data_IF_335492134001
#
_entry.id   IF_335492134001
#
_cell.length_a   1.000
_cell.length_b   1.000
_cell.length_c   1.000
_cell.angle_alpha   90.00
_cell.angle_beta   90.00
_cell.angle_gamma   90.00
#
_symmetry.space_group_name_H-M   'P 1'
#
loop_
_entity.id
_entity.type
_entity.pdbx_description
1 polymer ?
#
# COMPACT_ATOMS: atom_id res chain seq x y z
N UNK A 1 19.40 -19.90 40.59
CA UNK A 1 18.75 -18.55 40.04
C UNK A 1 18.19 -18.65 38.84
N UNK A 2 16.67 -18.82 38.14
CA UNK A 2 16.32 -19.09 37.11
C UNK A 2 15.46 -17.45 36.40
N UNK A 3 16.33 -17.13 35.57
CA UNK A 3 16.37 -15.92 34.71
C UNK A 3 15.11 -16.13 33.32
N UNK A 4 13.87 -16.19 33.05
CA UNK A 4 12.99 -16.21 32.36
C UNK A 4 13.14 -15.24 30.97
N UNK A 5 13.61 -16.02 29.97
CA UNK A 5 13.55 -14.95 28.84
C UNK A 5 12.27 -14.52 28.43
N UNK A 6 11.75 -13.61 28.99
CA UNK A 6 10.16 -12.68 28.77
C UNK A 6 10.24 -12.37 27.18
N UNK A 7 9.42 -13.49 26.46
CA UNK A 7 8.95 -12.98 24.74
C UNK A 7 8.94 -11.79 24.71
N UNK A 8 9.64 -11.06 23.20
CA UNK A 8 9.54 -9.90 22.80
C UNK A 8 8.42 -9.61 21.81
N UNK A 9 7.00 -9.27 23.06
CA UNK A 9 5.61 -9.65 22.22
C UNK A 9 5.75 -8.28 21.23
N UNK A 10 6.17 -8.39 20.00
CA UNK A 10 5.92 -7.44 19.03
C UNK A 10 4.43 -7.38 18.67
N UNK A 11 4.16 -6.10 19.21
CA UNK A 11 2.94 -5.76 18.95
C UNK A 11 2.14 -5.41 17.78
N UNK A 12 2.61 -6.26 16.91
CA UNK A 12 1.90 -6.31 15.28
C UNK A 12 0.41 -6.15 15.59
N UNK A 13 -0.43 -5.45 16.13
CA UNK A 13 -1.83 -5.35 15.87
C UNK A 13 -1.59 -6.09 14.29
N UNK A 14 -2.67 -6.85 14.44
CA UNK A 14 -2.89 -7.87 12.79
C UNK A 14 -4.24 -6.96 12.48
N UNK A 15 -4.11 -6.32 11.63
CA UNK A 15 -5.38 -5.81 10.82
C UNK A 15 -6.61 -7.03 11.10
N UNK A 16 -7.16 -7.73 11.25
CA UNK A 16 -8.52 -8.07 10.77
C UNK A 16 -8.94 -7.91 9.69
N UNK A 17 -8.75 -7.99 8.58
CA UNK A 17 -9.84 -7.76 7.45
C UNK A 17 -11.08 -8.46 7.88
N UNK A 18 -12.23 -7.36 8.46
CA UNK A 18 -13.35 -7.75 8.50
C UNK A 18 -13.80 -7.90 7.24
N UNK A 19 -14.29 -8.97 6.66
CA UNK A 19 -15.13 -9.73 5.34
C UNK A 19 -16.41 -9.19 5.38
N UNK A 20 -16.33 -8.04 5.04
CA UNK A 20 -17.80 -7.96 5.14
C UNK A 20 -19.22 -8.88 4.47
N UNK A 21 -19.80 -9.18 5.19
CA UNK A 21 -21.03 -10.14 4.93
C UNK A 21 -22.22 -9.01 4.80
N UNK A 22 -21.93 -7.96 3.54
CA UNK A 22 -22.98 -7.15 3.10
C UNK A 22 -24.05 -8.42 2.55
N UNK A 23 -25.30 -8.19 2.43
CA UNK A 23 -26.73 -9.12 2.34
C UNK A 23 -26.88 -8.63 0.46
N UNK A 24 -26.96 -9.76 -0.26
CA UNK A 24 -27.22 -9.45 -1.50
C UNK A 24 -28.76 -9.37 -1.40
N UNK A 25 -29.03 -8.02 -1.56
CA UNK A 25 -30.39 -7.15 -2.02
C UNK A 25 -30.81 -7.70 -3.64
N UNK A 26 -31.56 -8.67 -3.88
CA UNK A 26 -31.84 -8.65 -5.49
C UNK A 26 -32.77 -7.73 -5.86
N UNK A 27 -31.99 -6.46 -6.09
CA UNK A 27 -32.94 -5.23 -6.86
C UNK A 27 -32.25 -5.62 -8.44
N UNK A 28 -33.27 -5.22 -9.16
CA UNK A 28 -33.30 -5.21 -11.02
C UNK A 28 -32.12 -5.82 -11.35
N UNK A 29 -32.08 -6.70 -12.19
CA UNK A 29 -30.89 -7.34 -12.86
C UNK A 29 -30.13 -6.90 -13.94
N UNK A 30 -30.78 -5.50 -14.37
CA UNK A 30 -29.90 -4.87 -15.23
C UNK A 30 -30.31 -3.42 -14.48
N UNK A 31 -29.83 -3.28 -13.25
CA UNK A 31 -29.52 -1.77 -12.64
C UNK A 31 -27.90 -1.45 -14.17
N UNK A 32 -28.61 -0.78 -14.61
CA UNK A 32 -26.92 0.01 -14.88
C UNK A 32 -25.81 0.57 -14.86
N UNK A 33 -26.45 0.79 -13.16
CA UNK A 33 -25.23 1.32 -12.20
C UNK A 33 -24.87 0.84 -11.11
N UNK A 34 -25.04 -1.07 -11.01
CA UNK A 34 -24.21 -1.15 -10.08
C UNK A 34 -23.41 -1.80 -10.78
N UNK A 35 -22.78 -2.18 -12.05
CA UNK A 35 -21.81 -2.74 -13.04
C UNK A 35 -21.04 -1.51 -12.80
N UNK A 36 -21.37 -0.26 -13.15
CA UNK A 36 -20.57 0.90 -12.87
C UNK A 36 -19.96 1.21 -11.89
N UNK A 37 -20.24 0.85 -10.40
CA UNK A 37 -20.08 1.39 -8.82
C UNK A 37 -19.31 -0.16 -8.92
N UNK A 38 -19.45 -1.00 -9.26
CA UNK A 38 -18.24 -2.03 -9.20
C UNK A 38 -17.17 -1.89 -10.05
N UNK A 39 -16.60 -0.98 -11.03
CA UNK A 39 -16.01 -0.83 -11.68
C UNK A 39 -15.04 0.04 -11.27
N UNK A 40 -15.45 1.06 -10.29
CA UNK A 40 -15.13 2.57 -10.15
C UNK A 40 -13.89 1.83 -9.16
N UNK A 41 -12.21 2.68 -9.23
CA UNK A 41 -10.96 2.16 -8.82
C UNK A 41 -11.42 2.75 -7.40
N UNK A 42 -11.08 2.04 -6.23
CA UNK A 42 -10.89 2.31 -4.95
C UNK A 42 -9.52 3.51 -4.78
N UNK A 43 -9.66 4.89 -5.12
CA UNK A 43 -8.39 5.26 -5.41
C UNK A 43 -8.22 5.58 -3.86
N UNK A 44 -8.81 6.36 -2.46
CA UNK A 44 -8.69 6.38 -1.30
C UNK A 44 -8.09 4.74 -0.94
N UNK A 45 -8.50 3.95 -1.33
CA UNK A 45 -8.18 2.57 -0.72
C UNK A 45 -6.39 2.33 -1.30
N UNK A 46 -6.53 2.94 -2.99
CA UNK A 46 -5.04 2.76 -3.11
C UNK A 46 -4.51 3.93 -2.88
N UNK A 47 -4.47 4.98 -2.34
CA UNK A 47 -3.64 5.88 -1.42
C UNK A 47 -3.34 5.52 -0.01
N UNK A 48 -4.30 4.85 0.55
CA UNK A 48 -4.28 4.36 2.05
C UNK A 48 -3.14 3.47 2.16
N UNK A 49 -3.38 2.33 0.53
CA UNK A 49 -2.39 1.75 0.35
C UNK A 49 -0.96 1.64 0.46
N UNK A 50 -1.03 2.76 -0.43
CA UNK A 50 0.41 3.23 -0.86
C UNK A 50 1.29 3.81 0.63
N UNK A 51 0.53 4.73 1.20
CA UNK A 51 1.27 5.21 2.62
C UNK A 51 1.62 3.92 2.90
N UNK A 52 0.72 3.30 3.81
CA UNK A 52 1.08 1.66 4.37
C UNK A 52 1.91 1.36 4.06
N UNK A 53 2.43 1.26 2.87
CA UNK A 53 3.74 0.30 2.32
C UNK A 53 4.74 0.97 2.74
N UNK A 54 4.54 2.25 3.11
CA UNK A 54 5.43 3.34 3.10
C UNK A 54 6.03 3.56 4.31
N UNK A 55 4.98 3.25 5.16
CA UNK A 55 5.13 3.76 6.84
C UNK A 55 6.10 1.63 7.32
N UNK A 56 5.05 1.19 6.88
CA UNK A 56 6.05 -0.48 6.58
C UNK A 56 7.58 -0.32 6.43
N UNK A 57 7.64 0.19 4.99
CA UNK A 57 9.17 0.49 4.80
C UNK A 57 9.99 1.01 5.72
N UNK A 58 9.75 2.41 6.55
CA UNK A 58 10.20 2.90 7.44
C UNK A 58 10.63 2.33 8.55
N UNK A 59 9.40 1.52 9.56
CA UNK A 59 9.40 0.85 10.26
C UNK A 59 10.29 -0.22 10.26
N UNK A 60 10.17 -1.44 9.38
CA UNK A 60 11.06 -2.41 8.91
C UNK A 60 12.86 -1.88 8.60
N UNK A 61 12.52 -0.27 8.07
CA UNK A 61 14.62 0.55 7.81
C UNK A 61 14.68 0.34 9.05
N UNK A 62 14.01 1.30 10.58
CA UNK A 62 14.18 1.19 11.54
C UNK A 62 14.38 0.23 12.42
N UNK A 63 13.55 -0.46 12.22
CA UNK A 63 14.29 -1.97 13.30
C UNK A 63 15.54 -2.42 12.77
N UNK A 64 15.53 -2.87 11.65
CA UNK A 64 16.83 -3.28 11.27
C UNK A 64 18.57 -2.19 11.40
N UNK A 65 18.21 -0.71 11.26
CA UNK A 65 19.48 0.02 12.08
C UNK A 65 19.13 -0.40 13.66
N UNK A 66 18.46 -0.71 14.58
CA UNK A 66 18.55 -0.89 15.53
C UNK A 66 19.42 -2.03 15.99
N UNK A 67 18.96 -2.74 14.82
CA UNK A 67 19.48 -4.14 14.95
C UNK A 67 21.31 -4.14 14.83
N UNK A 68 21.64 -3.60 13.92
CA UNK A 68 22.49 -3.12 13.37
C UNK A 68 23.58 -2.39 14.48
N UNK A 69 22.73 -1.42 14.94
CA UNK A 69 23.81 -0.88 16.32
C UNK A 69 24.37 -1.65 17.58
N UNK A 70 22.87 -3.19 17.91
CA UNK A 70 23.42 -3.73 18.93
C UNK A 70 24.54 -4.53 18.18
N UNK A 71 24.34 -5.14 17.01
CA UNK A 71 25.54 -5.91 16.25
C UNK A 71 27.08 -5.19 16.66
N UNK A 72 27.04 -3.59 16.24
CA UNK A 72 28.50 -3.01 16.37
C UNK A 72 28.90 -3.14 18.13
N UNK A 73 27.64 -2.97 18.93
CA UNK A 73 28.32 -2.57 20.22
C UNK A 73 28.77 -4.05 20.74
N UNK A 74 28.27 -5.28 19.83
CA UNK A 74 28.97 -6.85 20.35
C UNK A 74 30.08 -6.61 19.76
N UNK A 75 30.39 -6.25 18.57
CA UNK A 75 31.65 -6.24 17.96
C UNK A 75 32.99 -6.29 18.60
N UNK A 76 33.39 -5.61 19.54
CA UNK A 76 34.44 -5.42 20.53
C UNK A 76 34.76 -6.89 21.20
N UNK A 77 33.51 -7.49 21.25
CA UNK A 77 33.88 -8.89 22.19
C UNK A 77 34.02 -9.92 21.02
N UNK A 78 34.74 -9.44 19.49
CA UNK A 78 34.55 -10.62 18.86
C UNK A 78 36.16 -11.14 18.35
N UNK A 79 36.52 -12.05 18.63
CA UNK A 79 38.06 -12.26 17.99
C UNK A 79 38.53 -13.26 16.97
N UNK A 80 39.42 -12.78 16.41
CA UNK A 80 39.69 -13.58 15.15
C UNK A 80 38.78 -13.43 13.51
N UNK A 81 39.19 -14.60 12.53
CA UNK A 81 38.57 -14.43 11.21
C UNK A 81 37.54 -14.72 11.17
N UNK A 82 36.78 -15.07 12.40
CA UNK A 82 35.09 -14.82 12.47
C UNK A 82 34.62 -13.52 12.36
N UNK A 83 35.63 -12.78 13.50
CA UNK A 83 34.76 -11.61 13.52
C UNK A 83 34.89 -10.43 12.42
N UNK A 84 36.09 -10.48 11.52
CA UNK A 84 35.94 -9.98 10.34
C UNK A 84 34.92 -10.58 9.16
N UNK A 85 34.81 -11.64 9.72
CA UNK A 85 33.73 -12.45 8.64
C UNK A 85 32.29 -12.12 8.67
N UNK A 86 31.56 -11.62 10.13
CA UNK A 86 30.56 -11.30 10.85
C UNK A 86 30.76 -9.41 10.15
N UNK A 87 31.31 -8.91 10.01
CA UNK A 87 31.34 -7.28 9.63
C UNK A 87 30.92 -7.57 8.26
N UNK A 88 31.82 -8.41 7.71
CA UNK A 88 31.27 -8.22 6.49
C UNK A 88 29.82 -8.63 6.06
N UNK A 89 29.79 -9.43 7.06
CA UNK A 89 27.82 -9.98 6.62
C UNK A 89 26.67 -9.11 7.20
N UNK A 90 27.20 -8.34 8.55
CA UNK A 90 26.38 -6.89 9.10
C UNK A 90 26.81 -6.02 7.95
N UNK A 91 27.87 -5.72 7.15
CA UNK A 91 27.73 -4.73 6.13
C UNK A 91 26.88 -5.12 4.81
N UNK A 92 26.92 -6.68 4.30
CA UNK A 92 26.10 -7.02 3.53
C UNK A 92 24.98 -6.58 3.69
N UNK A 93 24.10 -7.17 4.98
CA UNK A 93 22.60 -6.96 5.57
C UNK A 93 21.92 -5.31 5.66
N UNK A 94 23.01 -4.66 5.81
CA UNK A 94 22.72 -3.34 5.69
C UNK A 94 22.24 -2.73 4.30
N UNK A 95 23.08 -3.29 3.11
CA UNK A 95 22.82 -2.97 1.72
C UNK A 95 21.60 -3.78 1.58
N UNK A 96 21.52 -4.79 1.69
CA UNK A 96 20.37 -5.27 1.44
C UNK A 96 18.62 -4.37 2.00
N UNK A 97 19.35 -4.44 3.70
CA UNK A 97 18.22 -3.90 3.87
C UNK A 97 17.65 -2.29 3.53
N UNK A 98 18.84 -1.53 2.90
CA UNK A 98 18.68 -0.09 2.05
C UNK A 98 17.95 -0.65 0.75
N UNK A 99 18.06 -1.52 -0.24
CA UNK A 99 17.18 -1.87 -1.47
C UNK A 99 16.25 -2.18 -0.98
N UNK A 100 15.95 -2.97 0.06
CA UNK A 100 14.42 -3.32 0.03
C UNK A 100 13.42 -2.00 0.09
N UNK A 101 14.26 -1.22 1.24
CA UNK A 101 13.48 0.24 2.08
C UNK A 101 12.82 1.13 0.32
N UNK A 102 14.31 1.17 -0.05
CA UNK A 102 14.03 1.94 -1.63
C UNK A 102 13.26 1.48 -2.42
N UNK A 103 13.24 -0.03 -2.62
CA UNK A 103 12.31 -0.70 -3.58
C UNK A 103 10.70 -0.83 -3.11
N UNK A 104 10.62 -0.52 -1.58
CA UNK A 104 8.67 -0.60 -1.24
C UNK A 104 9.13 1.09 -1.04
N UNK A 105 9.67 2.19 -0.75
CA UNK A 105 9.35 3.07 -0.89
C UNK A 105 8.81 3.45 -2.28
N UNK A 106 9.81 3.47 -3.72
CA UNK A 106 9.11 3.37 -5.28
C UNK A 106 8.00 2.64 -5.25
N UNK A 107 7.68 1.67 -4.51
CA UNK A 107 6.38 0.91 -4.90
C UNK A 107 5.22 1.67 -4.29
N UNK A 108 5.61 2.19 -3.12
CA UNK A 108 4.42 3.26 -2.55
C UNK A 108 4.05 4.33 -3.08
N UNK A 109 5.08 4.69 -3.48
CA UNK A 109 5.11 6.09 -4.97
C UNK A 109 3.91 5.78 -6.46
N UNK A 110 4.49 4.67 -6.80
CA UNK A 110 3.79 4.03 -7.93
C UNK A 110 2.47 3.74 -7.78
N UNK A 111 2.21 2.93 -6.52
CA UNK A 111 0.91 3.10 -6.15
C UNK A 111 -0.10 4.33 -5.93
N UNK A 112 0.89 5.63 -5.24
CA UNK A 112 -0.13 6.95 -5.56
C UNK A 112 -0.12 7.69 -6.75
N UNK A 113 0.82 7.33 -7.80
CA UNK A 113 0.86 8.10 -8.67
C UNK A 113 -0.42 7.73 -9.72
N UNK A 114 -0.29 5.74 -9.54
CA UNK A 114 -1.48 5.11 -10.10
C UNK A 114 -2.94 5.33 -10.00
N UNK A 115 -3.35 5.88 -8.38
CA UNK A 115 -4.16 6.41 -7.81
C UNK A 115 -4.49 7.52 -8.47
N UNK A 116 -3.79 8.67 -8.45
CA UNK A 116 -4.01 10.06 -8.87
C UNK A 116 -4.30 9.92 -10.53
N UNK A 117 -3.92 8.94 -11.44
CA UNK A 117 -4.22 8.57 -12.62
C UNK A 117 -5.45 8.23 -12.80
N UNK A 118 -5.93 7.62 -12.11
CA UNK A 118 -7.00 6.86 -11.65
C UNK A 118 -8.26 8.01 -11.87
N UNK A 119 -8.37 9.05 -10.56
CA UNK A 119 -8.65 9.73 -10.35
C UNK A 119 -8.90 10.72 -11.60
N UNK A 120 -7.65 11.58 -12.19
CA UNK A 120 -7.95 12.13 -13.26
C UNK A 120 -8.68 11.73 -14.56
N UNK A 121 -8.58 10.20 -14.57
CA UNK A 121 -9.21 9.95 -15.73
C UNK A 121 -10.99 9.65 -15.70
N UNK A 122 -11.42 9.06 -14.41
CA UNK A 122 -12.27 9.29 -13.72
C UNK A 122 -13.40 10.56 -13.89
N UNK A 123 -12.60 11.57 -13.48
CA UNK A 123 -13.38 13.12 -13.54
C UNK A 123 -13.25 13.66 -14.99
N UNK A 124 -12.35 13.16 -15.70
CA UNK A 124 -12.29 13.36 -17.36
C UNK A 124 -13.70 13.15 -18.17
N UNK A 125 -13.60 11.49 -17.78
CA UNK A 125 -14.91 10.63 -18.41
C UNK A 125 -16.22 11.07 -17.70
N UNK A 126 -15.95 11.68 -16.38
CA UNK A 126 -17.71 12.29 -16.04
C UNK A 126 -17.91 13.51 -16.67
N UNK A 127 -16.67 14.45 -16.98
CA UNK A 127 -17.15 15.84 -17.54
C UNK A 127 -17.08 15.45 -18.92
N UNK A 128 -17.09 14.52 -19.69
CA UNK A 128 -17.65 14.26 -21.24
C UNK A 128 -18.48 13.77 -21.05
N UNK A 129 -19.01 12.51 -19.73
CA UNK A 129 -20.90 12.14 -20.02
C UNK A 129 -21.89 13.44 -19.73
N UNK A 130 -21.26 14.44 -19.20
CA UNK A 130 -22.19 15.41 -18.92
C UNK A 130 -22.38 16.22 -19.98
N UNK A 131 -21.15 16.63 -20.52
CA UNK A 131 -21.41 17.57 -22.04
C UNK A 131 -22.42 16.09 -23.15
N UNK A 132 -21.99 15.59 -22.98
CA UNK A 132 -23.07 14.42 -23.67
C UNK A 132 -24.36 14.22 -23.33
N UNK A 133 -24.62 14.16 -22.22
CA UNK A 133 -25.84 14.38 -21.84
C UNK A 133 -26.57 15.97 -21.78
N UNK A 134 -26.22 16.78 -22.26
CA UNK A 134 -26.65 18.12 -22.17
C UNK A 134 -27.10 18.36 -23.37
N UNK A 135 -26.40 17.80 -24.22
CA UNK A 135 -26.04 17.84 -25.46
C UNK A 135 -27.88 17.14 -25.88
N UNK A 136 -27.86 15.70 -25.24
CA UNK A 136 -29.00 15.11 -25.75
C UNK A 136 -30.09 15.47 -25.62
N UNK A 137 -30.07 16.07 -24.12
CA UNK A 137 -31.36 16.80 -23.47
C UNK A 137 -31.80 17.88 -24.04
N UNK A 138 -30.84 18.63 -24.77
CA UNK A 138 -30.98 20.06 -25.43
C UNK A 138 -31.46 20.24 -26.91
N UNK A 139 -31.53 18.68 -27.59
CA UNK A 139 -32.28 18.35 -28.74
C UNK A 139 -33.42 18.12 -28.41
N UNK A 140 -34.58 18.91 -28.70
CA UNK A 140 -36.22 18.48 -28.95
C UNK A 140 -36.29 17.54 -29.92
N UNK A 141 -37.00 16.50 -29.11
CA UNK A 141 -37.69 15.41 -29.98
C UNK A 141 -38.88 16.04 -31.57
N UNK A 142 -38.04 16.23 -32.23
CA UNK A 142 -38.51 16.17 -33.68
C UNK A 142 -39.56 15.63 -33.78
N UNK A 143 -40.58 14.87 -33.53
CA UNK A 143 -41.39 13.82 -33.74
C UNK A 143 -42.36 14.75 -35.24
N UNK A 144 -42.30 14.73 -35.95
CA UNK A 144 -43.00 14.98 -37.28
C UNK A 144 -41.91 14.57 -38.57
N UNK A 145 -41.83 13.82 -39.22
CA UNK A 145 -42.18 13.34 -40.63
C UNK A 145 -42.13 11.84 -41.02
#
# INVERSE_FOLDING_TARGET
>A
MRGGHAGVDLGVDRPTIARARGAIKFGDPYGRDDVADKLKVDVDGLLGGGSAIGEQATALSASHLQSMVGLGDAESGWVGTSADALVRMASAWQRVSDQHYTALTRQAAHVAAAARTFYATDERTAAVLEQVGDRVDGEPYDSAQ
#
